data_IF_699384931167
#
_entry.id   IF_699384931167
#
_cell.length_a   1.000
_cell.length_b   1.000
_cell.length_c   1.000
_cell.angle_alpha   90.00
_cell.angle_beta   90.00
_cell.angle_gamma   90.00
#
_symmetry.space_group_name_H-M   'P 1'
#
loop_
_entity.id
_entity.type
_entity.pdbx_description
1 polymer ?
#
# COMPACT_ATOMS: atom_id res chain seq x y z
N UNK A 1 1.69 -22.47 -2.39
CA UNK A 1 1.46 -21.67 -3.84
C UNK A 1 2.14 -22.60 -5.18
N UNK A 2 1.57 -22.53 -6.31
CA UNK A 2 2.22 -23.22 -7.10
C UNK A 2 2.12 -22.19 -8.47
N UNK A 3 3.08 -22.07 -9.28
CA UNK A 3 3.21 -21.41 -10.94
C UNK A 3 3.03 -22.92 -11.18
N UNK A 4 2.07 -23.19 -12.32
CA UNK A 4 1.21 -24.21 -12.66
C UNK A 4 1.81 -24.60 -14.95
N UNK A 5 1.94 -23.03 -14.84
CA UNK A 5 2.09 -22.64 -16.26
C UNK A 5 2.84 -21.29 -16.33
N UNK A 6 3.20 -20.79 -17.48
CA UNK A 6 3.96 -19.47 -17.27
C UNK A 6 2.32 -18.60 -17.23
N UNK A 7 1.37 -18.62 -17.35
CA UNK A 7 0.18 -17.77 -17.16
C UNK A 7 -0.48 -18.20 -16.16
N UNK A 8 -0.13 -19.12 -15.75
CA UNK A 8 -1.18 -19.52 -14.56
C UNK A 8 -0.14 -19.71 -13.23
N UNK A 9 -0.99 -19.40 -12.09
CA UNK A 9 -0.86 -19.19 -10.38
C UNK A 9 -1.84 -19.95 -9.73
N UNK A 10 -1.40 -21.15 -8.87
CA UNK A 10 -2.72 -21.90 -7.70
C UNK A 10 -2.44 -21.27 -6.43
N UNK A 11 -2.97 -20.73 -5.76
CA UNK A 11 -2.90 -20.34 -4.14
C UNK A 11 -3.82 -21.85 -3.19
N UNK A 12 -3.26 -22.36 -2.98
CA UNK A 12 -4.39 -23.08 -2.18
C UNK A 12 -4.75 -21.91 -1.14
N UNK A 13 -6.29 -22.69 -0.29
CA UNK A 13 -6.98 -22.27 0.68
C UNK A 13 -7.64 -23.09 1.49
N UNK A 14 -7.67 -23.06 2.75
CA UNK A 14 -8.59 -23.68 3.21
C UNK A 14 -9.83 -23.85 2.70
N UNK A 15 -10.57 -23.03 1.67
CA UNK A 15 -11.46 -23.04 1.37
C UNK A 15 -11.26 -23.54 0.07
N UNK A 16 -10.03 -24.32 -0.47
CA UNK A 16 -10.29 -24.66 -1.49
C UNK A 16 -8.45 -23.85 -2.41
N UNK A 17 -8.50 -23.91 -3.79
CA UNK A 17 -7.50 -23.91 -4.73
C UNK A 17 -7.97 -22.63 -5.15
N UNK A 18 -7.36 -21.35 -5.23
CA UNK A 18 -7.36 -20.15 -5.57
C UNK A 18 -6.46 -20.28 -7.32
N UNK A 19 -7.34 -20.28 -8.33
CA UNK A 19 -6.63 -19.95 -9.70
C UNK A 19 -6.54 -18.47 -9.94
N UNK A 20 -5.26 -17.89 -10.92
CA UNK A 20 -5.16 -16.70 -11.00
C UNK A 20 -4.56 -17.24 -12.49
N UNK A 21 -5.11 -16.49 -13.62
CA UNK A 21 -4.80 -16.70 -15.09
C UNK A 21 -4.31 -15.05 -15.29
N UNK A 22 -3.27 -15.31 -15.90
CA UNK A 22 -2.75 -13.94 -16.99
C UNK A 22 -3.65 -13.76 -18.42
N UNK A 23 -3.57 -12.55 -18.26
CA UNK A 23 -4.40 -12.15 -19.86
C UNK A 23 -3.45 -11.26 -20.91
N UNK A 24 -3.53 -12.05 -21.87
CA UNK A 24 -2.29 -11.25 -23.12
C UNK A 24 -2.84 -9.93 -22.81
N UNK A 25 -1.97 -9.20 -24.10
CA UNK A 25 -0.95 -9.46 -24.56
C UNK A 25 0.02 -9.95 -23.69
N UNK A 26 0.62 -11.30 -23.48
CA UNK A 26 1.92 -11.35 -22.35
C UNK A 26 3.03 -10.81 -22.56
N UNK A 27 3.76 -10.59 -21.58
CA UNK A 27 4.54 -9.78 -21.38
C UNK A 27 5.05 -8.58 -21.52
N UNK A 28 3.95 -7.69 -22.13
CA UNK A 28 3.84 -6.17 -22.21
C UNK A 28 3.45 -5.35 -20.83
N UNK A 29 4.91 -4.68 -20.41
CA UNK A 29 4.51 -4.58 -19.43
C UNK A 29 3.49 -2.86 -18.56
N UNK A 30 2.41 -2.46 -20.01
CA UNK A 30 1.43 -1.59 -19.67
C UNK A 30 0.51 -2.04 -20.64
N UNK A 31 0.06 -3.20 -20.87
CA UNK A 31 -1.30 -3.78 -21.86
C UNK A 31 -1.31 -5.79 -21.11
N UNK A 32 -2.04 -5.45 -20.90
CA UNK A 32 -2.60 -6.95 -20.73
C UNK A 32 -2.47 -7.33 -19.05
N UNK A 33 -2.58 -8.32 -18.63
CA UNK A 33 -2.72 -8.49 -16.74
C UNK A 33 -1.64 -9.59 -16.49
N UNK A 34 -0.87 -9.40 -15.41
CA UNK A 34 0.21 -10.59 -14.94
C UNK A 34 0.25 -10.88 -13.31
N UNK A 35 0.07 -12.34 -12.68
CA UNK A 35 0.47 -12.27 -10.90
C UNK A 35 1.44 -12.76 -11.11
N UNK A 36 1.71 -11.91 -9.85
CA UNK A 36 2.88 -12.92 -9.49
C UNK A 36 3.31 -12.83 -7.76
N UNK A 37 3.90 -13.60 -6.90
CA UNK A 37 3.91 -13.78 -5.82
C UNK A 37 4.60 -13.03 -5.18
N UNK A 38 3.94 -11.71 -4.09
CA UNK A 38 4.97 -10.76 -3.46
C UNK A 38 5.38 -11.54 -2.37
N UNK A 39 4.51 -12.12 -1.09
CA UNK A 39 4.86 -12.46 0.01
C UNK A 39 3.77 -12.97 0.73
N UNK A 40 4.34 -14.18 1.65
CA UNK A 40 3.10 -14.71 2.44
C UNK A 40 3.40 -14.21 3.72
N UNK A 41 2.19 -13.87 4.79
CA UNK A 41 2.64 -13.69 6.02
C UNK A 41 0.99 -14.43 6.79
N UNK A 42 1.04 -14.91 8.14
CA UNK A 42 0.36 -15.38 8.78
C UNK A 42 -0.22 -16.43 7.67
N UNK A 43 -1.87 -15.89 7.45
CA UNK A 43 -2.76 -16.56 7.08
C UNK A 43 -3.20 -15.61 5.92
N UNK A 44 -2.13 -14.71 5.37
CA UNK A 44 -2.42 -14.08 4.00
C UNK A 44 -1.62 -14.27 3.04
N UNK A 45 -1.42 -14.74 1.86
CA UNK A 45 -0.56 -14.22 0.83
C UNK A 45 -1.01 -13.19 -0.35
N UNK A 46 -0.10 -12.26 -0.91
CA UNK A 46 0.21 -11.00 -1.21
C UNK A 46 0.75 -11.52 -2.75
N UNK A 47 -0.30 -11.32 -3.95
CA UNK A 47 0.09 -11.67 -5.30
C UNK A 47 0.50 -10.01 -5.65
N UNK A 48 1.26 -9.51 -6.21
CA UNK A 48 1.24 -8.36 -7.32
C UNK A 48 0.05 -9.16 -8.63
N UNK A 49 -0.44 -7.80 -8.66
CA UNK A 49 -1.35 -7.94 -9.91
C UNK A 49 -1.29 -6.63 -10.73
N UNK A 50 -0.54 -6.86 -12.17
CA UNK A 50 0.00 -5.26 -13.02
C UNK A 50 -1.78 -5.73 -14.28
N UNK A 51 -2.60 -4.66 -14.48
CA UNK A 51 -2.89 -4.77 -15.66
C UNK A 51 -2.77 -3.29 -16.54
N UNK A 52 -2.00 -3.31 -16.77
CA UNK A 52 -1.41 -1.82 -17.60
C UNK A 52 -1.93 -0.50 -17.19
N UNK A 53 -3.15 -0.54 -16.46
CA UNK A 53 -3.87 1.06 -16.15
C UNK A 53 -2.81 1.19 -13.82
N UNK A 54 -2.64 -0.54 -13.70
CA UNK A 54 -2.34 -0.15 -12.17
C UNK A 54 -1.12 -1.18 -11.68
N UNK A 55 -0.44 -1.10 -10.78
CA UNK A 55 0.33 -1.48 -10.15
C UNK A 55 -0.10 -1.84 -8.93
N UNK A 56 -1.24 -2.71 -9.03
CA UNK A 56 -1.90 -3.15 -7.80
C UNK A 56 -1.44 -4.67 -7.08
N UNK A 57 -2.17 -5.41 -6.21
CA UNK A 57 -2.06 -6.65 -5.70
C UNK A 57 -2.96 -6.92 -5.08
N UNK A 58 -3.09 -8.31 -5.27
CA UNK A 58 -4.61 -8.73 -4.50
C UNK A 58 -3.83 -9.50 -2.93
N UNK A 59 -4.45 -9.45 -1.89
CA UNK A 59 -3.81 -10.09 -0.74
C UNK A 59 -5.06 -11.27 -0.79
N UNK A 60 -5.11 -12.34 -0.41
CA UNK A 60 -5.38 -13.69 -0.51
C UNK A 60 -6.04 -13.72 0.82
N UNK A 61 -6.82 -13.83 2.15
CA UNK A 61 -7.19 -15.04 3.05
C UNK A 61 -6.97 -16.52 2.67
N UNK A 62 -6.07 -17.03 3.41
CA UNK A 62 -6.03 -18.05 3.13
C UNK A 62 -6.57 -18.92 3.90
N UNK A 63 -7.70 -18.38 5.04
CA UNK A 63 -8.82 -19.16 5.71
C UNK A 63 -10.18 -19.24 4.87
N UNK A 64 -10.34 -18.21 4.50
CA UNK A 64 -11.58 -18.02 4.33
C UNK A 64 -11.71 -18.70 2.44
N UNK A 65 -10.29 -18.14 1.73
CA UNK A 65 -10.44 -18.08 0.31
C UNK A 65 -10.72 -16.39 -0.53
N UNK A 66 -10.75 -15.68 0.70
CA UNK A 66 -11.58 -14.08 0.12
C UNK A 66 -9.96 -13.67 -0.38
N UNK A 67 -10.85 -12.71 -1.43
CA UNK A 67 -9.83 -11.99 -2.19
C UNK A 67 -9.88 -10.59 -1.81
N UNK A 68 -9.42 -9.98 -1.29
CA UNK A 68 -8.85 -8.31 -0.93
C UNK A 68 -8.12 -7.94 -1.52
N UNK A 69 -8.32 -6.53 -1.94
CA UNK A 69 -7.62 -5.18 -2.28
C UNK A 69 -6.31 -5.42 -1.57
N UNK A 70 -5.40 -5.78 -2.46
CA UNK A 70 -4.17 -5.55 -2.15
C UNK A 70 -3.34 -4.22 -2.75
N UNK A 71 -2.01 -4.38 -2.88
CA UNK A 71 -0.97 -3.74 -3.42
C UNK A 71 0.38 -4.08 -3.90
N UNK A 72 1.02 -3.23 -3.82
CA UNK A 72 2.82 -3.53 -4.02
C UNK A 72 3.27 -3.88 -2.61
N UNK A 73 2.50 -3.40 -1.40
CA UNK A 73 2.48 -3.60 -0.10
C UNK A 73 1.52 -3.34 0.65
N UNK A 74 1.26 -4.48 1.48
CA UNK A 74 0.23 -4.80 2.50
C UNK A 74 0.77 -4.70 4.23
N UNK A 75 0.77 -3.59 4.90
CA UNK A 75 0.45 -3.64 6.55
C UNK A 75 -0.43 -4.24 7.38
N UNK A 76 -0.76 -4.74 7.75
CA UNK A 76 -2.43 -5.27 8.76
C UNK A 76 -2.06 -4.66 10.21
N UNK A 77 -3.29 -4.62 10.99
CA UNK A 77 -2.80 -3.89 11.77
C UNK A 77 -3.08 -5.23 12.90
N UNK A 78 -2.48 -5.37 14.03
CA UNK A 78 -2.39 -6.31 14.94
C UNK A 78 -3.82 -6.73 15.64
N UNK A 79 -4.67 -5.84 15.71
CA UNK A 79 -5.81 -6.47 16.18
C UNK A 79 -7.17 -7.27 14.59
N UNK A 80 -6.49 -7.13 13.49
CA UNK A 80 -6.97 -7.63 12.57
C UNK A 80 -7.99 -6.57 11.83
N UNK A 81 -8.17 -5.65 12.65
CA UNK A 81 -9.42 -5.00 12.28
C UNK A 81 -9.47 -4.22 10.93
N UNK A 82 -8.23 -3.70 10.17
CA UNK A 82 -7.66 -2.94 9.42
C UNK A 82 -6.53 -3.04 9.03
N UNK A 83 -6.30 -2.72 7.21
CA UNK A 83 -5.08 -2.80 6.72
C UNK A 83 -4.79 -1.54 6.13
N UNK A 84 -3.35 -2.07 5.72
CA UNK A 84 -2.76 -0.40 4.33
C UNK A 84 -2.33 -0.99 3.35
N UNK A 85 -2.49 -1.04 2.36
CA UNK A 85 -2.66 -1.39 0.79
C UNK A 85 -1.94 0.15 0.09
N UNK A 86 -0.71 -0.07 -0.05
CA UNK A 86 0.35 0.61 -0.98
C UNK A 86 -0.01 -0.19 -2.33
N UNK A 87 -0.14 1.04 -3.22
CA UNK A 87 0.10 0.82 -4.56
C UNK A 87 0.58 1.70 -5.67
N UNK A 88 1.15 1.81 -6.91
CA UNK A 88 1.21 2.75 -8.20
C UNK A 88 0.22 2.28 -8.88
N UNK A 89 -0.47 4.26 -9.04
CA UNK A 89 -1.16 3.88 -10.21
C UNK A 89 -0.03 4.92 -11.36
N UNK A 90 -0.46 4.04 -12.49
CA UNK A 90 0.18 4.56 -13.92
C UNK A 90 0.23 6.35 -13.92
N UNK A 91 1.16 7.00 -14.10
CA UNK A 91 0.65 8.18 -14.38
C UNK A 91 0.86 9.19 -13.16
N UNK A 92 0.73 8.65 -11.89
CA UNK A 92 1.09 9.67 -10.74
C UNK A 92 2.51 9.49 -10.03
N UNK A 93 3.13 10.80 -9.57
CA UNK A 93 3.72 11.01 -8.83
C UNK A 93 3.99 10.73 -7.47
N UNK A 94 3.69 9.22 -7.01
CA UNK A 94 3.60 8.45 -5.63
C UNK A 94 3.16 7.57 -5.68
N UNK A 95 3.16 7.19 -4.46
CA UNK A 95 2.18 5.54 -4.25
C UNK A 95 0.76 5.95 -3.66
N UNK A 96 -0.24 5.60 -3.89
CA UNK A 96 -1.75 5.49 -3.84
C UNK A 96 -1.72 4.92 -2.09
N UNK A 97 -1.71 5.01 -1.23
CA UNK A 97 -1.64 4.37 0.47
C UNK A 97 -3.70 4.37 0.52
N UNK A 98 -3.79 3.55 0.86
CA UNK A 98 -5.24 2.83 1.34
C UNK A 98 -5.43 2.42 2.58
N UNK A 99 -5.91 2.63 3.35
CA UNK A 99 -6.57 1.84 4.75
C UNK A 99 -8.13 1.37 4.85
N UNK A 100 -8.19 0.11 4.41
CA UNK A 100 -9.29 -0.66 4.40
C UNK A 100 -9.83 -1.41 5.50
N UNK A 101 -11.06 -1.80 5.66
CA UNK A 101 -11.49 -2.54 6.50
C UNK A 101 -11.16 -4.24 5.72
N UNK A 102 -11.14 -5.16 5.99
CA UNK A 102 -11.90 -6.04 5.89
C UNK A 102 -12.64 -6.81 5.32
N UNK A 103 -13.83 -5.75 5.02
CA UNK A 103 -15.02 -5.68 4.35
C UNK A 103 -14.48 -5.43 2.81
N UNK A 104 -13.46 -5.10 2.80
CA UNK A 104 -13.38 -4.02 1.69
C UNK A 104 -13.89 -2.80 1.31
N UNK A 105 -14.21 -1.80 2.40
CA UNK A 105 -14.39 -0.33 2.83
C UNK A 105 -13.15 0.27 2.95
N UNK A 106 -12.81 1.26 2.07
CA UNK A 106 -11.88 2.33 2.49
C UNK A 106 -12.76 3.22 3.52
N UNK A 107 -11.43 3.17 3.94
CA UNK A 107 -11.68 4.64 5.49
C UNK A 107 -10.98 5.36 5.03
N UNK A 108 -9.90 5.25 3.98
CA UNK A 108 -9.06 6.85 4.02
C UNK A 108 -8.02 6.57 2.79
N UNK A 109 -8.09 7.00 1.46
CA UNK A 109 -6.80 7.38 0.76
C UNK A 109 -6.23 8.42 0.71
N UNK A 110 -4.96 8.20 0.59
CA UNK A 110 -3.83 9.38 0.68
C UNK A 110 -2.33 9.05 -0.13
N UNK A 111 -1.60 9.70 -0.37
CA UNK A 111 -0.56 9.03 -0.98
C UNK A 111 0.62 9.02 0.20
N UNK A 112 1.84 8.43 -0.77
CA UNK A 112 3.09 8.58 -0.07
C UNK A 112 3.24 9.78 -0.04
N UNK A 113 2.96 11.35 -0.15
CA UNK A 113 3.83 12.59 -0.11
C UNK A 113 2.82 13.40 0.81
N UNK A 114 3.75 13.74 2.23
CA UNK A 114 3.55 15.23 2.74
C UNK A 114 3.13 16.17 1.81
N UNK A 115 1.96 16.61 2.08
CA UNK A 115 2.06 17.85 1.48
C UNK A 115 1.79 19.00 2.34
N UNK A 116 1.95 20.19 1.62
CA UNK A 116 2.07 21.71 1.80
C UNK A 116 1.03 22.27 2.78
N UNK A 117 0.79 23.09 3.29
CA UNK A 117 -0.69 23.81 3.65
C UNK A 117 -1.73 24.18 2.66
N UNK A 118 -0.77 24.80 1.19
CA UNK A 118 -1.49 24.40 0.22
C UNK A 118 -1.96 23.17 -0.60
N UNK A 119 -1.88 22.23 -0.04
CA UNK A 119 -2.20 20.94 -0.57
C UNK A 119 -1.50 20.68 -1.80
N UNK A 120 -0.51 20.58 -2.63
CA UNK A 120 -0.25 21.09 -3.50
C UNK A 120 1.43 20.96 -3.84
N UNK A 121 2.16 21.52 -2.76
CA UNK A 121 3.66 21.41 -2.97
C UNK A 121 4.12 20.13 -2.18
N UNK A 122 4.88 19.08 -2.46
CA UNK A 122 5.36 18.26 -1.69
C UNK A 122 6.36 18.53 -0.85
N UNK A 123 6.21 18.16 0.58
CA UNK A 123 7.02 18.32 1.37
C UNK A 123 8.01 17.25 1.72
N UNK A 124 7.59 16.60 2.11
CA UNK A 124 8.52 14.88 2.37
C UNK A 124 7.77 13.98 2.10
N UNK A 125 8.43 12.79 1.21
CA UNK A 125 8.05 11.31 1.21
C UNK A 125 7.67 11.14 2.23
N UNK A 126 6.71 9.57 2.53
CA UNK A 126 6.58 8.94 3.59
C UNK A 126 7.03 7.44 3.08
N UNK A 127 7.70 6.75 3.97
CA UNK A 127 8.05 5.35 3.99
C UNK A 127 8.08 4.56 5.30
N UNK A 128 7.97 3.30 4.62
CA UNK A 128 8.27 2.32 6.07
C UNK A 128 6.87 2.26 6.96
N UNK A 129 5.83 2.07 6.23
CA UNK A 129 4.01 2.09 7.08
C UNK A 129 4.73 0.77 7.65
N UNK A 130 3.46 1.32 9.06
CA UNK A 130 3.83 0.35 10.19
C UNK A 130 2.48 0.76 11.38
N UNK A 131 2.01 -0.28 11.62
CA UNK A 131 0.88 -0.24 12.78
C UNK A 131 1.36 -0.05 14.32
N UNK A 132 1.12 0.78 15.20
CA UNK A 132 0.77 0.59 16.47
C UNK A 132 0.18 0.60 17.36
N UNK A 133 -0.31 -0.36 17.46
CA UNK A 133 -1.64 -0.97 17.56
C UNK A 133 -2.52 -0.32 16.60
N UNK A 134 -3.67 0.61 17.07
CA UNK A 134 -4.50 0.86 15.53
C UNK A 134 -4.30 2.15 14.92
N UNK A 135 -2.93 2.19 15.40
CA UNK A 135 -2.71 3.58 14.27
C UNK A 135 -1.29 3.42 13.69
N UNK A 136 -1.75 3.98 12.67
CA UNK A 136 -0.82 3.77 10.95
C UNK A 136 0.47 5.30 11.38
N UNK A 137 1.47 4.41 11.88
CA UNK A 137 2.47 5.12 11.37
C UNK A 137 3.61 5.15 10.15
N UNK A 138 4.22 5.92 9.80
CA UNK A 138 5.31 6.20 8.64
C UNK A 138 6.93 7.29 9.11
N UNK A 139 7.43 6.83 8.46
CA UNK A 139 8.85 7.98 8.15
C UNK A 139 8.74 8.96 7.20
N UNK A 140 8.54 10.31 7.57
CA UNK A 140 8.68 11.39 6.57
C UNK A 140 10.03 11.31 6.55
N UNK A 141 10.44 11.86 5.53
CA UNK A 141 11.53 12.54 4.91
C UNK A 141 11.75 13.47 4.09
N UNK A 142 12.21 14.12 4.18
CA UNK A 142 12.06 16.01 3.55
C UNK A 142 13.05 15.89 2.01
N UNK A 143 11.58 16.08 1.08
CA UNK A 143 12.24 15.84 -0.38
C UNK A 143 13.70 16.77 -0.70
N UNK A 144 13.88 17.59 -0.14
CA UNK A 144 14.85 19.00 -0.46
C UNK A 144 16.32 18.60 0.94
N UNK A 145 16.42 17.46 1.69
CA UNK A 145 17.05 17.03 2.88
C UNK A 145 17.01 15.50 3.13
N UNK A 146 17.07 14.86 2.67
CA UNK A 146 17.23 13.44 3.15
C UNK A 146 17.79 13.16 4.47
N UNK A 147 18.73 13.72 5.11
CA UNK A 147 18.47 13.62 6.57
C UNK A 147 18.04 13.98 7.52
N UNK A 148 17.27 15.29 6.89
CA UNK A 148 15.55 15.34 7.76
C UNK A 148 14.54 14.67 7.84
N UNK A 149 14.45 13.55 9.17
CA UNK A 149 13.27 12.83 8.74
C UNK A 149 12.70 12.38 10.68
N UNK A 150 11.53 12.35 10.77
CA UNK A 150 10.88 12.50 11.45
C UNK A 150 9.66 11.06 11.57
N UNK A 151 9.23 10.31 12.51
CA UNK A 151 7.84 9.65 12.37
C UNK A 151 6.82 10.63 12.91
N UNK A 152 6.12 10.52 11.66
CA UNK A 152 4.51 10.72 11.56
C UNK A 152 3.49 9.54 12.30
N UNK A 153 2.10 9.85 12.69
CA UNK A 153 1.17 9.07 12.48
C UNK A 153 -0.17 9.48 11.30
N UNK A 154 -1.17 8.61 10.91
CA UNK A 154 -2.00 9.17 10.71
C UNK A 154 -3.19 9.20 11.53
N UNK A 155 -3.57 10.74 11.78
CA UNK A 155 -4.81 10.70 12.51
C UNK A 155 -6.07 11.49 12.25
N UNK A 156 -7.25 11.14 12.67
CA UNK A 156 -8.43 11.82 12.49
C UNK A 156 -8.49 12.77 12.85
N UNK A 157 -8.77 14.01 12.21
CA UNK A 157 -8.98 15.21 13.09
C UNK A 157 -10.04 15.86 12.64
N UNK A 158 -11.30 15.77 13.27
CA UNK A 158 -12.90 16.37 13.24
C UNK A 158 -13.50 15.77 11.59
N UNK A 159 -12.91 14.36 11.45
CA UNK A 159 -13.45 13.84 9.92
C UNK A 159 -12.37 14.48 8.71
N UNK A 160 -11.12 14.72 9.38
CA UNK A 160 -10.51 14.42 8.39
C UNK A 160 -8.92 14.17 8.60
N UNK A 161 -8.30 13.17 7.79
CA UNK A 161 -7.66 12.47 7.87
C UNK A 161 -6.06 12.86 7.37
N UNK A 162 -5.17 12.99 8.33
CA UNK A 162 -4.14 13.99 8.08
C UNK A 162 -2.60 13.32 9.06
N UNK A 163 -1.53 13.32 8.29
CA UNK A 163 -0.35 13.01 8.62
C UNK A 163 0.17 13.95 10.25
N UNK A 164 0.48 13.76 11.40
CA UNK A 164 1.02 14.63 12.09
C UNK A 164 1.91 14.02 12.72
N UNK A 165 3.44 14.36 13.60
CA UNK A 165 3.30 15.94 13.11
C UNK A 165 3.97 16.40 12.16
N UNK A 166 3.27 17.87 11.54
CA UNK A 166 4.20 18.43 10.56
C UNK A 166 5.09 18.87 11.13
N UNK A 167 6.25 18.91 10.28
CA UNK A 167 7.61 19.68 10.57
C UNK A 167 7.84 20.28 9.27
N UNK A 168 8.69 21.76 9.72
CA UNK A 168 9.07 22.48 8.38
C UNK A 168 10.59 21.76 7.79
N UNK A 169 10.61 21.54 6.07
CA UNK A 169 11.70 20.96 5.69
C UNK A 169 12.26 22.22 5.28
N UNK A 170 12.52 23.43 6.21
CA UNK A 170 13.10 24.69 5.24
C UNK A 170 14.48 24.55 6.08
N UNK A 171 15.74 24.86 5.81
CA UNK A 171 16.68 24.52 6.48
C UNK A 171 17.09 25.36 7.68
N UNK A 172 16.09 26.67 7.84
CA UNK A 172 16.33 27.75 9.13
C UNK A 172 15.70 26.86 10.84
N UNK A 173 14.72 25.86 10.33
CA UNK A 173 14.27 24.94 11.65
C UNK A 173 15.64 24.20 12.54
N UNK A 174 16.54 24.33 12.43
CA UNK A 174 17.78 23.39 13.25
C UNK A 174 18.26 24.30 14.34
N UNK A 175 17.83 25.18 14.61
CA UNK A 175 18.93 26.18 15.20
C UNK A 175 17.34 27.25 16.79
N UNK A 176 16.22 26.24 16.83
CA UNK A 176 15.73 26.93 17.82
C UNK A 176 15.19 26.19 18.97
#
# INVERSE_FOLDING_TARGET
MRRVGPHRLEVATDAGTQVFEDSPPYDEPLDGADYRYCDRRDAYVLLHHRDGDSFAGVLIDTRTGGRLPGGIQVVISPDRSRYLAVAQIDGMDGEQWRVLDFNKQTLIATTSLLLGRDGTAGLAELTAPRWFGTQLRATATCLNDETRHWQVRLANAQGAWNWQPRHSCDATDAAR
#
